data_IF_256941762658
#
_entry.id   IF_256941762658
#
_cell.length_a   1.000
_cell.length_b   1.000
_cell.length_c   1.000
_cell.angle_alpha   90.00
_cell.angle_beta   90.00
_cell.angle_gamma   90.00
#
_symmetry.space_group_name_H-M   'P 1'
#
loop_
_entity.id
_entity.type
_entity.pdbx_description
1 polymer ?
#
# COMPACT_ATOMS: atom_id res chain seq x y z
N UNK A 1 3.07 32.60 26.68
CA UNK A 1 1.93 33.54 26.09
C UNK A 1 1.03 32.16 26.31
N UNK A 2 -0.25 32.58 26.73
CA UNK A 2 -0.92 31.31 27.03
C UNK A 2 -1.69 31.05 25.16
N UNK A 3 -1.50 29.73 24.36
CA UNK A 3 -1.97 29.50 23.18
C UNK A 3 -3.23 28.81 23.53
N UNK A 4 -4.47 29.45 23.58
CA UNK A 4 -5.45 28.65 23.48
C UNK A 4 -6.35 27.75 22.78
N UNK A 5 -5.16 27.00 22.11
CA UNK A 5 -5.16 25.68 21.28
C UNK A 5 -5.32 24.51 21.56
N UNK A 6 -6.37 24.69 21.76
CA UNK A 6 -7.13 22.66 21.75
C UNK A 6 -6.54 21.43 20.62
N UNK A 7 -5.84 20.75 21.10
CA UNK A 7 -5.64 19.44 20.18
C UNK A 7 -7.15 18.10 20.60
N UNK A 8 -7.75 17.79 19.87
CA UNK A 8 -8.05 16.16 19.72
C UNK A 8 -8.13 15.28 19.11
N UNK A 9 -7.15 14.09 20.03
CA UNK A 9 -6.75 12.77 19.88
C UNK A 9 -5.68 13.51 19.77
N UNK A 10 -4.56 11.93 20.42
CA UNK A 10 -3.28 12.28 21.02
C UNK A 10 -2.72 10.98 19.79
N UNK A 11 -3.25 10.98 18.36
CA UNK A 11 -2.66 10.16 17.35
C UNK A 11 -1.18 10.94 16.62
N UNK A 12 -0.53 10.24 16.30
CA UNK A 12 0.87 10.66 15.34
C UNK A 12 0.63 12.33 15.05
N UNK A 13 -1.21 12.24 13.92
CA UNK A 13 -0.98 13.91 13.80
C UNK A 13 -0.94 14.97 14.82
N UNK A 14 -1.92 14.51 15.90
CA UNK A 14 -2.01 15.28 17.22
C UNK A 14 -0.96 15.63 17.87
N UNK A 15 0.18 14.63 18.38
CA UNK A 15 1.27 14.47 18.59
C UNK A 15 1.57 15.46 17.87
N UNK A 16 1.85 15.31 16.45
CA UNK A 16 3.38 15.88 16.22
C UNK A 16 2.46 17.78 15.74
N UNK A 17 1.28 17.64 15.30
CA UNK A 17 0.56 19.05 16.08
C UNK A 17 0.78 19.79 17.09
N UNK A 18 0.99 19.06 18.67
CA UNK A 18 1.18 19.48 19.51
C UNK A 18 2.61 20.15 19.53
N UNK A 19 3.51 19.22 19.24
CA UNK A 19 5.19 19.39 18.97
C UNK A 19 5.43 20.47 18.15
N UNK A 20 4.62 21.09 17.54
CA UNK A 20 4.80 22.50 16.82
C UNK A 20 3.89 23.81 17.57
N UNK A 21 2.91 23.10 18.42
CA UNK A 21 2.33 23.96 19.33
C UNK A 21 2.56 23.79 20.61
N UNK A 22 3.70 24.32 21.46
CA UNK A 22 4.08 24.64 22.58
C UNK A 22 2.98 25.11 23.45
N UNK A 23 2.48 24.73 24.25
CA UNK A 23 1.61 25.45 25.26
C UNK A 23 -0.18 24.97 25.15
N UNK A 24 0.03 24.24 24.04
CA UNK A 24 -1.48 23.00 23.15
C UNK A 24 -1.93 22.51 24.43
N UNK A 25 -3.31 22.37 24.26
CA UNK A 25 -3.68 21.14 25.09
C UNK A 25 -4.16 19.87 24.68
N UNK A 26 -4.06 18.68 24.69
CA UNK A 26 -4.36 17.45 23.72
C UNK A 26 -5.28 16.95 24.60
N UNK A 27 -6.31 16.41 24.09
CA UNK A 27 -7.24 15.41 24.84
C UNK A 27 -7.30 14.21 24.01
N UNK A 28 -7.05 12.86 24.59
CA UNK A 28 -7.27 11.61 24.14
C UNK A 28 -8.41 10.87 24.92
N UNK A 29 -9.49 10.65 24.15
CA UNK A 29 -10.39 9.53 24.51
C UNK A 29 -10.10 8.34 24.88
N UNK A 30 -8.95 7.39 24.32
CA UNK A 30 -8.60 6.32 25.04
C UNK A 30 -7.49 6.79 25.87
N UNK A 31 -7.21 5.54 26.77
CA UNK A 31 -6.18 5.28 28.41
C UNK A 31 -4.50 5.49 27.66
N UNK A 32 -4.48 5.46 26.30
CA UNK A 32 -3.25 5.58 25.69
C UNK A 32 -3.13 6.46 24.59
N UNK A 33 -1.61 7.23 24.31
CA UNK A 33 -1.42 7.71 23.25
C UNK A 33 -1.28 6.92 21.74
N UNK A 34 -1.34 7.29 20.69
CA UNK A 34 -0.55 6.67 19.70
C UNK A 34 -1.68 6.19 18.49
N UNK A 35 -3.13 6.68 18.91
CA UNK A 35 -3.96 6.34 17.82
C UNK A 35 -4.47 4.67 17.75
N UNK A 36 -3.99 4.80 15.89
CA UNK A 36 -3.73 3.64 15.47
C UNK A 36 -2.80 3.12 15.15
N UNK A 37 -1.13 3.83 15.31
CA UNK A 37 -0.30 2.90 15.96
C UNK A 37 0.21 2.45 17.31
N UNK A 38 -0.99 2.40 17.90
CA UNK A 38 -0.57 2.26 19.17
C UNK A 38 -0.68 0.00 19.19
N UNK A 39 0.88 -0.22 19.35
CA UNK A 39 0.87 -1.56 20.20
C UNK A 39 -0.09 -2.01 21.27
N UNK A 40 -0.86 -3.00 21.70
CA UNK A 40 -1.11 -3.05 22.79
C UNK A 40 -0.78 -4.84 23.28
N UNK A 41 -0.76 -4.76 24.52
CA UNK A 41 -0.18 -6.62 25.05
C UNK A 41 -1.24 -7.21 25.13
N UNK A 42 -0.96 -8.48 24.54
CA UNK A 42 -2.10 -9.40 25.27
C UNK A 42 -1.62 -11.03 25.39
N UNK A 43 -1.69 -11.75 26.28
CA UNK A 43 -1.28 -13.16 26.26
C UNK A 43 0.13 -13.48 26.03
N UNK A 44 0.82 -12.38 26.41
CA UNK A 44 2.52 -12.37 26.31
C UNK A 44 3.01 -12.06 25.14
N UNK A 45 2.64 -11.60 23.82
CA UNK A 45 2.90 -11.06 22.95
C UNK A 45 2.36 -9.09 22.88
N UNK A 46 2.90 -8.55 21.95
CA UNK A 46 2.04 -7.01 21.25
C UNK A 46 1.23 -7.43 20.25
N UNK A 47 0.41 -6.57 19.64
CA UNK A 47 -0.53 -6.92 18.66
C UNK A 47 -0.93 -5.24 18.32
N UNK A 48 -1.02 -5.00 17.16
CA UNK A 48 -1.18 -3.44 16.06
C UNK A 48 -2.82 -3.92 15.74
N UNK A 49 -2.96 -2.83 15.24
CA UNK A 49 -4.29 -2.53 14.57
C UNK A 49 -4.36 -2.82 13.23
N UNK A 50 -3.66 -3.67 12.65
CA UNK A 50 -3.14 -4.29 11.61
C UNK A 50 -1.27 -3.61 11.92
N UNK A 51 -0.82 -3.79 10.43
CA UNK A 51 0.67 -4.21 10.14
C UNK A 51 1.16 -2.19 10.23
N UNK A 52 1.67 -1.99 10.62
CA UNK A 52 3.07 -0.73 10.55
C UNK A 52 3.95 -1.13 10.34
N UNK A 53 4.75 -0.24 9.04
CA UNK A 53 5.76 -0.13 8.62
C UNK A 53 6.35 1.14 7.88
N UNK A 54 6.99 1.89 9.05
CA UNK A 54 7.45 2.91 8.59
C UNK A 54 8.38 3.00 7.19
N UNK A 55 7.91 3.41 6.61
CA UNK A 55 8.84 4.26 4.72
C UNK A 55 9.31 5.76 4.83
N UNK A 56 9.24 5.92 5.91
CA UNK A 56 9.89 7.07 6.30
C UNK A 56 11.04 7.13 5.63
N UNK A 57 11.09 9.04 4.71
CA UNK A 57 12.81 9.24 4.14
C UNK A 57 13.17 10.48 4.70
N UNK A 58 12.29 11.25 5.28
CA UNK A 58 12.18 12.56 6.24
C UNK A 58 13.68 12.26 6.94
N UNK A 59 14.89 12.52 6.92
CA UNK A 59 15.80 12.38 7.83
C UNK A 59 15.48 13.02 9.63
N UNK A 60 15.13 14.09 9.59
CA UNK A 60 14.38 14.77 10.96
C UNK A 60 13.42 13.62 11.80
N UNK A 61 12.67 13.23 11.29
CA UNK A 61 11.90 12.41 11.42
C UNK A 61 11.80 10.86 11.72
N UNK A 62 13.03 10.03 10.81
CA UNK A 62 13.64 9.03 11.62
C UNK A 62 14.63 9.23 12.32
N UNK A 63 15.00 10.42 12.54
CA UNK A 63 16.15 10.50 13.88
C UNK A 63 15.07 10.54 14.98
N UNK A 64 13.86 11.44 14.84
CA UNK A 64 12.79 11.44 15.70
C UNK A 64 12.65 10.39 16.45
N UNK A 65 11.91 9.52 15.64
CA UNK A 65 11.61 8.30 15.86
C UNK A 65 12.69 7.34 16.65
N UNK A 66 13.99 7.03 15.92
CA UNK A 66 15.23 6.49 17.07
C UNK A 66 15.43 6.76 18.03
N UNK A 67 15.12 8.34 18.21
CA UNK A 67 15.27 8.71 19.94
C UNK A 67 14.52 8.46 20.49
N UNK A 68 13.70 8.47 20.34
CA UNK A 68 12.54 8.04 21.46
C UNK A 68 11.91 6.61 21.16
N UNK A 69 11.88 5.78 20.05
CA UNK A 69 11.72 4.16 20.19
C UNK A 69 12.69 3.78 21.12
N UNK A 70 12.60 2.58 21.74
CA UNK A 70 13.66 1.74 22.06
C UNK A 70 14.33 0.82 20.84
N UNK A 71 14.08 0.07 20.95
CA UNK A 71 14.84 -0.93 19.63
C UNK A 71 14.13 -0.95 18.35
N UNK A 72 14.84 0.15 17.07
CA UNK A 72 14.45 -0.04 15.97
C UNK A 72 15.42 -1.05 15.20
N UNK A 73 14.29 -1.57 14.27
CA UNK A 73 14.94 -2.65 13.69
C UNK A 73 14.63 -1.82 12.38
N UNK A 74 15.42 -2.04 11.22
CA UNK A 74 15.46 -2.12 9.76
C UNK A 74 15.49 -3.53 9.08
N UNK A 75 14.52 -3.19 8.30
CA UNK A 75 14.65 -4.07 7.59
C UNK A 75 14.87 -3.11 5.53
N UNK A 76 16.45 -3.88 5.10
CA UNK A 76 16.48 -3.80 3.97
C UNK A 76 15.55 -4.21 2.60
N UNK A 77 15.06 -5.03 3.24
CA UNK A 77 14.16 -6.00 1.90
C UNK A 77 12.73 -6.02 2.76
N UNK A 78 11.41 -6.12 1.99
CA UNK A 78 10.63 -6.27 2.27
C UNK A 78 9.55 -7.85 1.37
N UNK A 79 9.71 -8.76 1.60
CA UNK A 79 9.18 -9.91 1.40
C UNK A 79 7.61 -10.07 1.10
N UNK A 80 6.86 -9.50 -0.03
CA UNK A 80 5.52 -9.44 -0.21
C UNK A 80 5.24 -10.35 -1.27
N UNK A 81 3.98 -11.41 -1.20
CA UNK A 81 3.54 -11.77 -2.19
C UNK A 81 2.45 -12.21 -1.21
N UNK A 82 1.26 -12.59 -2.42
CA UNK A 82 -0.01 -13.12 -2.94
C UNK A 82 -0.23 -14.58 -2.98
N UNK A 83 -0.80 -14.76 -1.58
CA UNK A 83 -1.31 -16.48 -1.67
C UNK A 83 -2.60 -16.55 -2.93
N UNK A 84 -2.24 -17.33 -3.33
CA UNK A 84 -3.69 -17.50 -4.83
C UNK A 84 -3.52 -18.59 -5.38
N UNK A 85 -4.90 -19.50 -5.17
CA UNK A 85 -5.13 -20.77 -5.45
C UNK A 85 -4.22 -21.69 -5.77
N UNK A 86 -3.35 -21.81 -4.49
CA UNK A 86 -2.52 -23.31 -3.95
C UNK A 86 -1.13 -22.35 -4.83
N UNK A 87 -0.88 -20.67 -5.16
CA UNK A 87 0.42 -20.50 -5.88
C UNK A 87 0.66 -19.41 -4.32
N UNK A 88 2.07 -19.17 -4.93
CA UNK A 88 2.99 -18.21 -4.42
C UNK A 88 3.03 -17.05 -5.76
N UNK A 89 2.30 -16.03 -5.28
CA UNK A 89 2.78 -15.00 -6.67
C UNK A 89 2.75 -14.04 -6.20
N UNK A 90 4.35 -13.51 -6.36
CA UNK A 90 5.27 -12.17 -6.16
C UNK A 90 4.69 -10.85 -5.96
N UNK A 91 4.54 -9.83 -5.53
CA UNK A 91 3.82 -8.62 -5.47
C UNK A 91 4.90 -7.71 -6.13
N UNK A 92 4.65 -6.98 -7.40
CA UNK A 92 3.48 -6.75 -7.55
C UNK A 92 2.83 -7.86 -8.86
N UNK A 93 1.54 -8.09 -8.65
CA UNK A 93 1.61 -9.62 -10.09
C UNK A 93 1.63 -9.48 -11.17
N UNK A 94 1.45 -7.95 -11.85
CA UNK A 94 1.81 -7.96 -12.87
C UNK A 94 3.28 -7.57 -13.75
N UNK A 95 4.17 -7.51 -12.85
CA UNK A 95 5.73 -7.98 -12.97
C UNK A 95 6.20 -9.12 -12.86
N UNK A 96 5.02 -9.78 -12.19
CA UNK A 96 5.54 -11.61 -11.44
C UNK A 96 4.67 -12.38 -12.42
N UNK A 97 4.08 -12.96 -13.66
CA UNK A 97 3.67 -13.58 -14.21
C UNK A 97 3.85 -14.88 -14.64
N UNK A 98 5.24 -14.44 -15.09
CA UNK A 98 5.87 -16.47 -14.40
C UNK A 98 5.81 -17.22 -13.45
N UNK A 99 5.06 -16.48 -12.11
CA UNK A 99 5.08 -17.38 -10.93
C UNK A 99 3.32 -17.60 -11.16
N UNK A 100 2.35 -17.38 -12.19
CA UNK A 100 1.01 -18.15 -12.46
C UNK A 100 1.17 -19.27 -13.22
N UNK A 101 0.02 -19.59 -13.37
CA UNK A 101 -0.09 -21.22 -14.37
C UNK A 101 -0.10 -20.79 -15.86
N UNK A 102 0.92 -21.54 -16.69
CA UNK A 102 0.87 -20.98 -17.99
C UNK A 102 -0.16 -20.24 -19.11
N UNK A 103 -1.21 -20.87 -18.74
CA UNK A 103 -2.31 -20.02 -19.83
C UNK A 103 -3.33 -19.11 -19.07
N UNK A 104 -2.43 -18.64 -18.12
CA UNK A 104 -3.07 -17.53 -17.19
C UNK A 104 -2.13 -16.43 -17.04
N UNK A 105 -0.86 -16.78 -17.35
CA UNK A 105 0.24 -15.99 -18.00
C UNK A 105 -0.05 -15.40 -19.14
N UNK A 106 -0.47 -16.22 -19.99
CA UNK A 106 -0.26 -15.89 -21.31
C UNK A 106 -1.47 -15.14 -21.63
N UNK A 107 -2.35 -15.44 -20.99
CA UNK A 107 -4.03 -14.29 -21.33
C UNK A 107 -3.90 -13.14 -20.01
N UNK A 108 -3.12 -13.07 -19.38
CA UNK A 108 -2.81 -11.84 -18.51
C UNK A 108 -1.69 -11.04 -19.59
N UNK A 109 -0.72 -11.50 -19.99
CA UNK A 109 -0.18 -10.77 -20.86
C UNK A 109 -0.53 -10.26 -22.31
N UNK A 110 -1.71 -11.22 -22.90
CA UNK A 110 -2.25 -10.93 -24.23
C UNK A 110 -3.07 -9.37 -23.43
N UNK A 111 -4.07 -9.35 -22.55
CA UNK A 111 -4.64 -8.53 -22.56
C UNK A 111 -4.01 -7.31 -21.70
N UNK A 112 -3.04 -7.21 -20.89
CA UNK A 112 -1.77 -6.17 -20.85
C UNK A 112 -1.63 -5.41 -22.68
N UNK A 113 -1.16 -6.73 -22.86
CA UNK A 113 -0.68 -5.56 -24.40
C UNK A 113 -1.84 -5.12 -25.27
N UNK A 114 -2.93 -5.82 -25.47
CA UNK A 114 -4.03 -5.33 -25.74
C UNK A 114 -4.74 -4.19 -25.32
N UNK A 115 -4.48 -4.12 -24.21
CA UNK A 115 -5.07 -2.95 -23.66
C UNK A 115 -4.05 -1.48 -23.34
N UNK A 116 -2.84 -1.92 -23.74
CA UNK A 116 -1.80 -0.64 -24.06
C UNK A 116 -1.93 -0.56 -25.24
N UNK A 117 -1.98 -1.22 -26.67
CA UNK A 117 -2.33 -1.06 -27.91
C UNK A 117 -3.85 -0.20 -27.56
N UNK A 118 -4.90 -0.48 -26.99
CA UNK A 118 -6.27 -0.02 -27.25
C UNK A 118 -6.19 1.30 -26.83
N UNK A 119 -4.92 1.71 -25.69
CA UNK A 119 -5.32 2.79 -24.93
C UNK A 119 -5.46 3.90 -25.58
N UNK A 120 -6.58 4.34 -25.13
CA UNK A 120 -7.46 5.57 -25.53
C UNK A 120 -6.69 6.89 -24.61
N UNK A 121 -6.52 7.83 -25.03
CA UNK A 121 -5.40 9.07 -24.25
C UNK A 121 -7.03 9.57 -23.07
N UNK A 122 -8.13 8.91 -22.70
CA UNK A 122 -9.02 9.56 -21.92
C UNK A 122 -8.51 9.05 -20.33
N UNK A 123 -8.73 9.77 -19.49
CA UNK A 123 -8.35 9.93 -17.78
C UNK A 123 -9.70 8.61 -17.93
N UNK A 124 -9.28 7.24 -17.23
CA UNK A 124 -10.44 6.63 -16.33
C UNK A 124 -11.16 7.25 -15.34
N UNK A 125 -12.35 6.77 -15.16
CA UNK A 125 -13.28 7.97 -14.73
C UNK A 125 -13.52 7.12 -13.45
N UNK A 126 -13.14 6.05 -12.68
CA UNK A 126 -12.97 5.17 -11.41
C UNK A 126 -11.77 3.86 -11.25
N UNK A 127 -11.39 3.20 -10.37
CA UNK A 127 -10.23 2.51 -9.72
C UNK A 127 -10.67 1.42 -11.07
N UNK A 128 -11.95 0.44 -11.13
CA UNK A 128 -12.41 -0.39 -12.07
C UNK A 128 -11.34 0.23 -13.69
N UNK A 129 -11.65 1.06 -14.46
CA UNK A 129 -11.24 1.37 -15.23
C UNK A 129 -9.90 1.83 -15.71
N UNK A 130 -9.59 1.91 -14.53
CA UNK A 130 -8.06 2.62 -14.76
C UNK A 130 -7.36 0.74 -14.52
N UNK A 131 -7.80 -0.04 -13.77
CA UNK A 131 -7.23 -1.20 -13.71
C UNK A 131 -7.72 -2.19 -15.24
N UNK A 132 -8.48 -2.07 -15.51
CA UNK A 132 -8.33 -2.19 -16.98
C UNK A 132 -7.40 -1.90 -17.93
N UNK A 133 -7.43 -0.79 -17.66
CA UNK A 133 -6.44 -0.07 -19.43
C UNK A 133 -5.44 -0.21 -19.13
N UNK A 134 -4.58 -0.73 -17.41
CA UNK A 134 -3.27 -1.02 -17.51
C UNK A 134 -2.80 -2.35 -17.18
N UNK A 135 -3.97 -3.58 -16.91
CA UNK A 135 -3.51 -4.56 -16.55
C UNK A 135 -4.54 -5.40 -17.15
N UNK A 136 -5.60 -5.35 -18.12
CA UNK A 136 -6.32 -6.11 -18.29
C UNK A 136 -7.43 -6.56 -17.86
N UNK A 137 -8.28 -7.81 -18.14
CA UNK A 137 -9.73 -8.44 -17.42
C UNK A 137 -8.88 -8.93 -16.35
N UNK A 138 -8.17 -9.84 -16.69
CA UNK A 138 -7.65 -11.66 -16.05
C UNK A 138 -6.75 -10.60 -14.78
N UNK A 139 -5.97 -10.37 -14.83
CA UNK A 139 -5.05 -9.38 -13.92
C UNK A 139 -6.27 -8.54 -13.19
N UNK A 140 -7.12 -7.77 -13.26
CA UNK A 140 -8.22 -7.10 -12.89
C UNK A 140 -9.12 -7.80 -12.13
N UNK A 141 -9.64 -8.86 -12.85
CA UNK A 141 -10.56 -9.97 -11.75
C UNK A 141 -9.91 -10.97 -10.99
N UNK A 142 -8.98 -11.82 -11.34
CA UNK A 142 -8.23 -12.53 -10.03
C UNK A 142 -7.59 -11.96 -9.08
N UNK A 143 -6.99 -10.44 -9.02
CA UNK A 143 -6.38 -10.04 -8.29
C UNK A 143 -6.66 -8.11 -7.87
N UNK A 144 -7.04 -8.00 -8.82
CA UNK A 144 -7.38 -6.29 -7.99
C UNK A 144 -8.82 -6.16 -7.42
N UNK A 145 -9.66 -6.93 -7.96
CA UNK A 145 -11.20 -6.93 -7.51
C UNK A 145 -11.42 -7.89 -6.33
N UNK A 146 -10.79 -8.79 -6.59
CA UNK A 146 -10.27 -9.64 -5.23
C UNK A 146 -9.95 -9.25 -4.10
N UNK A 147 -8.94 -8.49 -4.34
CA UNK A 147 -8.25 -7.29 -3.05
C UNK A 147 -8.82 -6.69 -2.68
N UNK A 148 -9.47 -5.55 -3.74
CA UNK A 148 -10.15 -4.29 -3.24
C UNK A 148 -11.78 -4.97 -3.03
N UNK A 149 -12.20 -5.74 -2.59
CA UNK A 149 -13.15 -6.07 -2.05
C UNK A 149 -13.01 -6.22 -0.76
N UNK A 150 -11.91 -7.47 -0.34
CA UNK A 150 -11.49 -7.88 0.46
C UNK A 150 -11.21 -6.46 1.78
N UNK A 151 -9.99 -5.98 0.74
CA UNK A 151 -9.80 -4.93 1.88
C UNK A 151 -10.38 -3.79 1.97
N UNK A 152 -11.02 -2.91 0.92
CA UNK A 152 -11.57 -1.55 0.96
C UNK A 152 -13.18 -1.89 1.46
N UNK A 153 -13.60 -2.89 1.03
CA UNK A 153 -15.37 -3.50 1.20
C UNK A 153 -15.85 -2.95 0.36
N UNK A 154 -15.76 -2.25 -0.69
CA UNK A 154 -16.31 -1.32 -1.97
C UNK A 154 -15.98 -2.01 -2.96
N UNK A 155 -16.98 -1.62 -4.02
CA UNK A 155 -16.69 -2.12 -5.80
C UNK A 155 -15.75 -0.87 -6.26
N UNK A 156 -14.99 -1.67 -6.65
CA UNK A 156 -13.71 -0.66 -7.91
C UNK A 156 -14.01 0.49 -8.62
N UNK A 157 -15.69 0.42 -8.74
CA UNK A 157 -16.43 1.25 -9.68
C UNK A 157 -17.06 2.62 -8.88
N UNK A 158 -16.85 2.39 -7.76
CA UNK A 158 -16.92 3.57 -6.41
C UNK A 158 -15.91 4.07 -6.13
N UNK A 159 -14.79 3.63 -6.58
CA UNK A 159 -13.66 4.69 -6.45
C UNK A 159 -12.85 4.91 -7.19
N UNK A 160 -12.35 6.21 -6.55
CA UNK A 160 -11.48 7.24 -7.46
C UNK A 160 -10.09 6.82 -7.95
N UNK A 161 -9.63 7.35 -8.67
CA UNK A 161 -7.83 7.56 -9.26
C UNK A 161 -7.32 8.42 -8.57
N UNK A 162 -7.59 8.97 -7.84
CA UNK A 162 -6.77 9.90 -7.60
C UNK A 162 -5.53 9.35 -6.02
N UNK A 163 -6.16 8.50 -5.49
CA UNK A 163 -5.38 7.70 -4.63
C UNK A 163 -4.40 6.79 -5.27
N UNK A 164 -4.96 6.22 -6.20
CA UNK A 164 -3.51 5.46 -6.86
C UNK A 164 -1.97 5.77 -7.04
N UNK A 165 -1.39 6.98 -7.02
CA UNK A 165 -0.21 7.49 -6.98
C UNK A 165 -0.07 6.95 -5.67
N UNK A 166 1.80 6.27 -6.14
CA UNK A 166 2.38 5.93 -5.32
C UNK A 166 1.38 4.56 -4.73
N UNK A 167 0.82 4.08 -4.98
CA UNK A 167 0.17 3.02 -4.31
C UNK A 167 -0.37 1.53 -5.36
N UNK A 168 -0.73 1.81 -6.65
CA UNK A 168 -0.59 1.26 -7.30
C UNK A 168 0.61 1.54 -8.95
N UNK A 169 1.28 0.46 -8.91
CA UNK A 169 2.42 0.46 -10.55
C UNK A 169 1.75 0.57 -11.77
N UNK A 170 1.81 1.73 -12.43
CA UNK A 170 1.23 1.82 -13.98
C UNK A 170 2.17 0.84 -14.92
N UNK A 171 1.13 0.04 -15.72
CA UNK A 171 1.69 -0.80 -16.43
C UNK A 171 3.34 -0.67 -17.71
N UNK A 172 4.39 -0.85 -17.07
CA UNK A 172 5.69 -1.04 -18.00
C UNK A 172 5.52 -2.47 -18.42
N UNK A 173 5.06 -2.15 -19.94
CA UNK A 173 5.16 -3.34 -21.14
C UNK A 173 6.23 -3.93 -20.93
N UNK A 174 7.38 -3.20 -20.79
CA UNK A 174 8.94 -4.36 -21.44
C UNK A 174 9.30 -5.40 -20.02
N UNK A 175 9.09 -4.59 -18.74
CA UNK A 175 9.14 -4.79 -17.69
C UNK A 175 8.18 -5.89 -17.05
N UNK A 176 6.88 -6.08 -17.79
CA UNK A 176 5.85 -7.00 -17.55
C UNK A 176 6.20 -8.09 -18.64
N UNK A 177 6.54 -8.29 -19.46
CA UNK A 177 7.01 -8.83 -20.78
C UNK A 177 8.15 -9.60 -19.91
N UNK A 178 9.37 -8.74 -19.63
CA UNK A 178 10.10 -9.99 -18.74
C UNK A 178 9.74 -10.64 -17.95
N UNK A 179 9.04 -10.05 -16.95
CA UNK A 179 8.47 -11.44 -15.56
C UNK A 179 7.32 -12.34 -15.92
N UNK A 180 7.08 -12.25 -17.13
CA UNK A 180 6.21 -13.48 -17.73
C UNK A 180 6.95 -14.11 -18.22
N UNK A 181 8.22 -13.95 -18.47
CA UNK A 181 9.17 -14.84 -19.16
C UNK A 181 10.74 -15.43 -18.10
N UNK A 182 11.28 -14.41 -17.42
CA UNK A 182 12.25 -14.93 -16.12
C UNK A 182 12.17 -13.85 -14.75
N UNK A 183 12.92 -14.29 -14.30
CA UNK A 183 12.88 -13.75 -12.41
C UNK A 183 13.03 -12.32 -12.58
N UNK A 184 12.34 -11.66 -11.80
CA UNK A 184 12.78 -9.89 -11.91
C UNK A 184 13.18 -9.79 -10.56
N UNK A 185 13.56 -9.11 -10.16
CA UNK A 185 13.93 -8.31 -8.62
C UNK A 185 13.32 -6.72 -8.64
N UNK A 186 12.55 -6.63 -7.46
CA UNK A 186 11.68 -5.43 -7.59
C UNK A 186 12.64 -4.69 -6.60
N UNK A 187 12.96 -3.35 -6.82
CA UNK A 187 13.51 -2.05 -6.23
C UNK A 187 11.97 -1.86 -5.34
N UNK A 188 12.31 -2.19 -3.80
CA UNK A 188 11.40 -1.07 -3.23
C UNK A 188 12.03 0.20 -3.22
N UNK A 189 11.30 0.73 -3.81
CA UNK A 189 11.60 2.44 -2.96
C UNK A 189 11.25 3.04 -1.82
#
# INVERSE_FOLDING_TARGET
MHTNTIILGAGLTGLGAARELPGSVVYEAKDHPGGHVYSHHQGGLYFDEGAHICHAKDPEWVELLKKNAGDVVRMDQSLVSNWWHGHWVTYPVQNHLRDLPVDLRIRALTEVVEAQVQSNTSTPAHYEAWCLAQYGETLTEQFYREYTTKYWRTPMADMDVDWLAGRLLPSQLQRIIHGAIAPLEEKQS
#
